data_IF_091048283200
#
_entry.id   IF_091048283200
#
_cell.length_a   1.000
_cell.length_b   1.000
_cell.length_c   1.000
_cell.angle_alpha   90.00
_cell.angle_beta   90.00
_cell.angle_gamma   90.00
#
_symmetry.space_group_name_H-M   'P 1'
#
loop_
_entity.id
_entity.type
_entity.pdbx_description
1 polymer ?
#
# COMPACT_ATOMS: atom_id res chain seq x y z
N UNK A 1 -51.88 19.76 15.62
CA UNK A 1 -51.58 18.67 14.72
C UNK A 1 -50.32 19.19 13.89
N UNK A 2 -49.29 19.20 14.13
CA UNK A 2 -48.36 20.42 13.99
C UNK A 2 -47.49 19.76 12.63
N UNK A 3 -47.40 20.12 11.14
CA UNK A 3 -47.07 19.62 10.13
C UNK A 3 -45.02 19.59 10.38
N UNK A 4 -44.36 18.38 10.09
CA UNK A 4 -43.07 17.87 10.26
C UNK A 4 -42.25 18.25 8.62
N UNK A 5 -41.64 19.21 8.69
CA UNK A 5 -40.93 19.56 7.70
C UNK A 5 -40.03 18.65 7.46
N UNK A 6 -39.36 17.82 6.23
CA UNK A 6 -38.33 17.01 6.46
C UNK A 6 -37.35 18.36 5.73
N UNK A 7 -36.20 18.46 6.57
CA UNK A 7 -35.30 19.27 5.91
C UNK A 7 -34.20 17.99 5.44
N UNK A 8 -34.19 18.04 4.38
CA UNK A 8 -33.23 17.38 3.39
C UNK A 8 -31.57 18.19 3.63
N UNK A 9 -30.75 17.23 4.27
CA UNK A 9 -29.57 17.82 4.60
C UNK A 9 -28.28 17.85 3.07
N UNK A 10 -28.54 18.87 2.24
CA UNK A 10 -27.62 18.73 1.11
C UNK A 10 -26.44 19.10 2.13
N UNK A 11 -25.39 17.52 1.67
CA UNK A 11 -24.39 17.33 1.70
C UNK A 11 -23.47 18.55 0.89
N UNK A 12 -23.32 18.99 1.11
CA UNK A 12 -22.19 20.32 0.42
C UNK A 12 -20.82 19.60 0.03
N UNK A 13 -20.84 19.60 -1.24
CA UNK A 13 -19.82 19.27 -2.13
C UNK A 13 -19.12 20.29 -1.95
N UNK A 14 -17.44 19.32 -0.87
CA UNK A 14 -16.58 20.29 -0.77
C UNK A 14 -15.75 20.85 -2.19
N UNK A 15 -15.58 22.24 -2.30
CA UNK A 15 -15.17 22.89 -3.65
C UNK A 15 -13.90 22.19 -3.67
N UNK A 16 -13.32 21.68 -4.36
CA UNK A 16 -11.98 20.84 -4.97
C UNK A 16 -10.81 22.29 -4.76
N UNK A 17 -10.52 22.11 -3.67
CA UNK A 17 -9.09 23.46 -2.78
C UNK A 17 -7.58 23.31 -3.83
N UNK A 18 -7.08 24.57 -3.90
CA UNK A 18 -6.15 24.30 -4.52
C UNK A 18 -4.80 23.34 -3.65
N UNK A 19 -5.30 23.15 -2.59
CA UNK A 19 -4.39 22.25 -1.34
C UNK A 19 -4.78 20.38 -2.54
N UNK A 20 -5.55 19.87 -2.51
CA UNK A 20 -6.02 18.84 -3.54
C UNK A 20 -4.94 18.91 -4.78
N UNK A 21 -5.45 19.71 -5.27
CA UNK A 21 -3.73 20.12 -6.88
C UNK A 21 -2.45 19.43 -6.17
N UNK A 22 -2.20 20.35 -5.07
CA UNK A 22 -0.60 20.33 -4.68
C UNK A 22 -0.77 18.28 -4.04
N UNK A 23 -1.44 18.09 -3.35
CA UNK A 23 -1.54 16.31 -3.17
C UNK A 23 -1.18 16.09 -3.88
N UNK A 24 -2.18 16.11 -5.46
CA UNK A 24 -2.11 15.41 -6.21
C UNK A 24 -0.67 15.37 -7.13
N UNK A 25 0.05 16.35 -6.97
CA UNK A 25 1.41 16.63 -8.24
C UNK A 25 2.21 15.89 -6.88
N UNK A 26 2.02 16.00 -5.53
CA UNK A 26 2.99 15.41 -4.64
C UNK A 26 3.09 14.12 -4.41
N UNK A 27 1.71 13.41 -4.75
CA UNK A 27 1.66 11.60 -5.04
C UNK A 27 2.23 11.13 -6.35
N UNK A 28 1.70 12.26 -8.05
CA UNK A 28 2.33 11.90 -8.87
C UNK A 28 4.20 12.06 -8.72
N UNK A 29 4.60 13.02 -8.22
CA UNK A 29 6.14 12.98 -8.62
C UNK A 29 6.10 12.12 -7.56
N UNK A 30 6.64 11.40 -6.65
CA UNK A 30 6.84 9.99 -5.67
C UNK A 30 6.77 8.83 -6.29
N UNK A 31 5.51 8.94 -7.11
CA UNK A 31 5.12 7.36 -7.65
C UNK A 31 5.90 7.59 -9.01
N UNK A 32 6.10 9.02 -10.37
CA UNK A 32 6.96 8.36 -11.22
C UNK A 32 8.22 8.12 -10.80
N UNK A 33 9.15 8.24 -9.25
CA UNK A 33 10.11 8.32 -9.18
C UNK A 33 10.45 7.00 -8.51
N UNK A 34 9.29 6.32 -8.05
CA UNK A 34 9.39 4.80 -7.57
C UNK A 34 9.19 4.11 -8.64
N UNK A 35 8.15 4.20 -9.94
CA UNK A 35 8.01 3.43 -10.77
C UNK A 35 9.34 3.59 -11.74
N UNK A 36 10.29 5.06 -12.22
CA UNK A 36 11.66 5.08 -12.45
C UNK A 36 12.40 3.77 -11.94
N UNK A 37 12.30 3.73 -10.68
CA UNK A 37 13.18 2.97 -9.66
C UNK A 37 12.91 1.45 -9.76
N UNK A 38 11.59 1.04 -9.91
CA UNK A 38 11.69 -0.39 -9.90
C UNK A 38 11.43 -0.81 -11.74
N UNK A 39 11.24 0.29 -12.80
CA UNK A 39 12.05 -0.40 -14.11
C UNK A 39 13.52 -0.29 -13.95
N UNK A 40 14.46 0.46 -13.34
CA UNK A 40 16.09 0.36 -12.95
C UNK A 40 15.90 -1.80 -12.45
N UNK A 41 15.19 -1.62 -11.67
CA UNK A 41 15.52 -3.03 -10.71
C UNK A 41 14.81 -4.22 -11.52
N UNK A 42 14.18 -3.81 -12.22
CA UNK A 42 13.30 -4.80 -13.18
C UNK A 42 14.43 -5.41 -14.57
N UNK A 43 14.88 -4.64 -15.25
CA UNK A 43 15.89 -4.67 -16.03
C UNK A 43 17.21 -5.29 -15.43
N UNK A 44 17.34 -5.26 -14.20
CA UNK A 44 18.43 -5.71 -13.49
C UNK A 44 18.27 -7.14 -13.17
N UNK A 45 16.96 -7.46 -12.61
CA UNK A 45 16.35 -8.11 -12.30
C UNK A 45 15.18 -8.70 -12.49
N UNK A 46 14.98 -8.84 -13.61
CA UNK A 46 13.40 -9.03 -13.84
C UNK A 46 12.88 -10.49 -13.37
N UNK A 47 11.55 -10.00 -12.53
CA UNK A 47 11.60 -11.32 -11.58
C UNK A 47 9.93 -11.56 -12.52
N UNK A 48 10.13 -12.77 -12.54
CA UNK A 48 8.84 -13.88 -13.41
C UNK A 48 7.73 -13.89 -12.66
N UNK A 49 6.18 -13.76 -13.25
CA UNK A 49 5.05 -13.43 -12.87
C UNK A 49 4.71 -14.41 -11.77
N UNK A 50 5.21 -15.71 -11.86
CA UNK A 50 5.28 -16.64 -11.40
C UNK A 50 5.73 -16.13 -9.37
N UNK A 51 7.23 -15.63 -9.86
CA UNK A 51 7.82 -14.93 -8.31
C UNK A 51 7.09 -13.82 -7.63
N UNK A 52 6.29 -13.16 -8.17
CA UNK A 52 5.02 -12.00 -8.02
C UNK A 52 3.73 -12.46 -7.40
N UNK A 53 3.36 -13.16 -8.01
CA UNK A 53 2.35 -14.62 -7.48
C UNK A 53 2.51 -15.13 -6.19
N UNK A 54 4.04 -15.58 -6.21
CA UNK A 54 4.12 -16.42 -4.64
C UNK A 54 4.11 -15.27 -3.75
N UNK A 55 4.90 -14.66 -4.07
CA UNK A 55 4.89 -12.99 -2.93
C UNK A 55 3.42 -12.57 -2.22
N UNK A 56 2.41 -12.35 -3.46
CA UNK A 56 1.40 -11.96 -3.14
C UNK A 56 0.14 -13.02 -2.54
N UNK A 57 0.77 -14.49 -2.63
CA UNK A 57 -0.13 -15.38 -1.89
C UNK A 57 0.72 -15.35 -0.80
N UNK A 58 1.53 -15.30 -0.20
CA UNK A 58 2.18 -15.76 0.73
C UNK A 58 1.49 -13.93 1.35
N UNK A 59 1.35 -13.26 1.34
CA UNK A 59 0.57 -12.15 2.02
C UNK A 59 -0.67 -12.21 2.37
N UNK A 60 -1.24 -12.76 1.37
CA UNK A 60 -2.91 -13.44 1.76
C UNK A 60 -2.80 -14.06 2.32
N UNK A 61 -2.14 -15.23 2.62
CA UNK A 61 -2.41 -16.10 3.99
C UNK A 61 -1.51 -15.23 5.33
N UNK A 62 -0.88 -14.02 4.94
CA UNK A 62 -0.37 -13.74 6.28
C UNK A 62 0.16 -12.20 5.70
N UNK A 63 -0.90 -11.33 6.56
CA UNK A 63 -0.94 -10.01 5.88
C UNK A 63 -0.11 -8.94 6.61
N UNK A 64 1.15 -9.23 6.95
CA UNK A 64 1.82 -8.67 8.37
C UNK A 64 3.58 -10.32 8.46
N UNK A 65 4.51 -9.12 7.87
CA UNK A 65 5.96 -9.84 8.13
C UNK A 65 6.73 -8.74 8.55
N UNK A 66 7.49 -9.28 10.16
CA UNK A 66 8.07 -8.20 10.48
C UNK A 66 9.57 -7.28 9.65
N UNK A 67 10.02 -8.25 9.23
CA UNK A 67 10.95 -7.95 7.79
C UNK A 67 11.11 -8.67 6.56
N UNK A 68 11.58 -8.03 6.00
CA UNK A 68 12.40 -8.70 4.22
C UNK A 68 12.43 -10.03 4.74
N UNK A 69 13.82 -10.21 5.93
CA UNK A 69 14.09 -11.27 6.12
C UNK A 69 13.47 -12.23 6.30
N UNK A 70 12.48 -12.13 7.49
CA UNK A 70 11.08 -13.27 7.54
C UNK A 70 10.57 -13.11 6.74
N UNK A 71 10.38 -12.33 5.50
CA UNK A 71 9.55 -12.85 4.44
C UNK A 71 10.08 -13.54 3.43
N UNK A 72 11.56 -13.45 3.29
CA UNK A 72 12.14 -14.40 2.80
C UNK A 72 12.37 -15.69 2.71
N UNK A 73 12.44 -16.11 4.53
CA UNK A 73 12.70 -17.51 5.27
C UNK A 73 11.51 -17.53 4.49
N UNK A 74 10.12 -17.38 4.55
CA UNK A 74 8.77 -18.19 4.42
C UNK A 74 8.75 -18.59 3.07
N UNK A 75 9.54 -17.82 1.94
CA UNK A 75 9.61 -18.34 0.37
C UNK A 75 10.74 -19.32 0.24
N UNK A 76 10.88 -20.04 1.62
CA UNK A 76 11.75 -21.35 1.60
C UNK A 76 12.82 -21.01 0.43
N UNK A 77 13.65 -19.88 0.20
CA UNK A 77 14.84 -19.99 -0.57
C UNK A 77 14.04 -20.10 -2.42
N UNK A 78 12.65 -19.97 -2.87
CA UNK A 78 12.54 -19.99 -4.06
C UNK A 78 13.00 -18.95 -4.78
N UNK A 79 13.88 -18.07 -3.87
CA UNK A 79 13.85 -16.52 -4.54
C UNK A 79 14.92 -16.13 -4.08
N UNK A 80 15.80 -15.04 -4.49
CA UNK A 80 17.15 -14.40 -4.39
C UNK A 80 16.36 -12.87 -3.63
N UNK A 81 17.33 -12.84 -2.76
CA UNK A 81 17.21 -11.71 -1.98
C UNK A 81 17.02 -10.13 -3.08
N UNK A 82 17.70 -9.78 -4.60
CA UNK A 82 17.70 -8.99 -4.58
C UNK A 82 16.11 -9.03 -5.86
N UNK A 83 15.88 -10.22 -6.57
CA UNK A 83 14.36 -10.55 -6.62
C UNK A 83 13.49 -10.37 -6.02
N UNK A 84 13.88 -10.47 -4.90
CA UNK A 84 12.43 -10.34 -3.88
C UNK A 84 12.27 -8.33 -3.57
N UNK A 85 13.82 -8.14 -3.70
CA UNK A 85 13.70 -6.60 -3.75
C UNK A 85 12.47 -5.74 -4.88
N UNK A 86 13.05 -6.16 -6.03
CA UNK A 86 12.21 -5.99 -6.84
C UNK A 86 11.19 -6.18 -7.23
N UNK A 87 10.40 -7.37 -6.46
CA UNK A 87 8.96 -7.70 -6.30
C UNK A 87 8.08 -6.67 -5.21
N UNK A 88 9.27 -6.49 -4.08
CA UNK A 88 8.85 -5.85 -3.38
C UNK A 88 8.62 -3.73 -3.27
N UNK A 89 9.20 -3.52 -4.23
CA UNK A 89 9.28 -2.32 -5.10
C UNK A 89 8.59 -2.14 -5.98
N UNK A 90 7.96 -3.33 -6.42
CA UNK A 90 6.46 -3.20 -7.70
C UNK A 90 5.39 -3.21 -6.93
N UNK A 91 5.21 -4.18 -5.86
CA UNK A 91 3.86 -4.21 -4.92
C UNK A 91 3.82 -2.72 -4.39
N UNK A 92 4.93 -1.90 -3.95
CA UNK A 92 5.09 -1.12 -3.01
C UNK A 92 4.27 0.48 -4.33
N UNK A 93 4.97 0.21 -5.05
CA UNK A 93 4.56 0.93 -6.23
C UNK A 93 2.80 0.87 -7.18
N UNK A 94 2.40 -0.10 -6.66
CA UNK A 94 0.77 -0.81 -7.25
C UNK A 94 0.12 -0.56 -5.60
N UNK A 95 0.46 0.20 -4.56
CA UNK A 95 -0.04 0.59 -3.65
C UNK A 95 -0.76 -0.87 -2.95
N UNK A 96 0.16 -1.75 -2.82
CA UNK A 96 0.11 -3.52 -2.35
C UNK A 96 0.36 -3.70 -1.24
N UNK A 97 1.20 -3.27 -0.67
CA UNK A 97 2.00 -3.33 0.77
C UNK A 97 2.28 -1.97 0.55
N UNK A 98 3.07 -2.19 2.20
CA UNK A 98 3.40 -0.62 2.78
C UNK A 98 4.70 -1.76 3.12
N UNK A 99 5.73 -0.45 3.55
CA UNK A 99 6.64 -0.71 4.12
C UNK A 99 6.53 0.49 5.66
N UNK A 100 6.48 -0.48 6.68
CA UNK A 100 6.66 0.63 7.70
C UNK A 100 7.87 1.40 8.68
N UNK A 101 7.92 1.98 9.46
CA UNK A 101 9.14 2.58 9.91
C UNK A 101 9.76 1.26 10.49
N UNK A 102 9.23 0.56 10.87
CA UNK A 102 9.82 -0.44 12.06
C UNK A 102 10.45 -1.38 10.97
N UNK A 103 10.29 -1.06 9.89
CA UNK A 103 10.88 -1.96 8.43
C UNK A 103 10.29 -3.18 8.47
N UNK A 104 8.51 -3.40 9.28
CA UNK A 104 7.57 -4.48 8.71
C UNK A 104 7.05 -4.07 7.62
N UNK A 105 6.31 -5.33 6.85
CA UNK A 105 5.88 -5.41 5.54
C UNK A 105 4.61 -6.15 5.80
N UNK A 106 3.69 -5.04 5.37
CA UNK A 106 1.98 -4.88 5.49
C UNK A 106 1.34 -4.89 3.94
N UNK A 107 0.54 -6.19 4.20
CA UNK A 107 -0.55 -6.30 2.78
C UNK A 107 -1.35 -5.18 3.05
N UNK A 108 -2.06 -4.21 1.75
CA UNK A 108 -2.81 -3.08 2.17
C UNK A 108 -4.41 -4.21 1.67
N UNK A 109 -4.91 -4.97 2.76
CA UNK A 109 -6.33 -5.45 2.61
C UNK A 109 -6.78 -4.55 3.57
N UNK A 110 -7.83 -3.53 3.67
CA UNK A 110 -8.71 -3.00 4.72
C UNK A 110 -9.45 -4.01 5.42
N UNK A 111 -9.81 -5.50 5.30
CA UNK A 111 -10.62 -6.50 5.79
C UNK A 111 -10.01 -7.51 6.87
N UNK A 112 -8.48 -7.22 6.55
CA UNK A 112 -7.73 -7.74 7.77
C UNK A 112 -6.75 -7.26 8.82
N UNK A 113 -6.22 -6.46 7.91
CA UNK A 113 -5.03 -5.64 8.39
C UNK A 113 -5.39 -4.84 10.05
N UNK A 114 -4.83 -5.89 11.24
CA UNK A 114 -5.38 -4.86 12.37
C UNK A 114 -4.18 -3.33 12.80
N UNK A 115 -3.04 -3.86 12.30
CA UNK A 115 -1.68 -2.60 12.53
C UNK A 115 -2.52 -0.96 11.68
N UNK A 116 -2.89 -1.34 10.14
CA UNK A 116 -3.12 -0.36 9.74
C UNK A 116 -4.58 0.30 10.18
N UNK A 117 -5.24 -0.85 10.85
CA UNK A 117 -6.53 -0.06 10.86
C UNK A 117 -6.78 0.62 12.75
N UNK A 118 -5.41 0.32 13.20
CA UNK A 118 -5.08 0.39 14.71
C UNK A 118 -4.36 2.01 14.13
N UNK A 119 -4.06 2.21 13.03
CA UNK A 119 -3.41 3.37 12.88
C UNK A 119 -4.08 4.28 12.70
N UNK A 120 -5.27 3.98 11.73
CA UNK A 120 -6.51 4.63 11.02
C UNK A 120 -7.16 5.07 12.72
N UNK A 121 -7.47 3.99 13.24
CA UNK A 121 -8.56 4.65 14.75
C UNK A 121 -7.47 5.61 15.61
N UNK A 122 -6.26 5.31 15.42
CA UNK A 122 -5.19 6.70 16.23
C UNK A 122 -4.93 7.83 15.31
N UNK A 123 -5.66 8.29 14.21
CA UNK A 123 -4.96 9.00 13.41
C UNK A 123 -6.12 10.03 12.66
N UNK A 124 -7.54 9.61 14.21
CA UNK A 124 -7.96 10.56 13.91
C UNK A 124 -8.85 11.17 14.93
N UNK A 125 -8.24 12.44 14.90
CA UNK A 125 -8.59 13.69 16.09
C UNK A 125 -9.92 13.99 16.09
N UNK A 126 -10.70 13.53 16.45
CA UNK A 126 -12.46 14.18 16.61
C UNK A 126 -11.93 15.23 17.22
#
# INVERSE_FOLDING_TARGET
>A
MPDTISVQKKRSSIPKTKSDEFLKILIKKRRDQLDSLVQELAKKNNPKLLSILKVENLFKKRIEFDSRTHLLRELKGSMKPTALNTVLARLVSENKIVVNEDHSLTWIDSEGNKKLNKAFENAVPL
#
